data_IF_575914912574
#
_entry.id   IF_575914912574
#
_cell.length_a   1.000
_cell.length_b   1.000
_cell.length_c   1.000
_cell.angle_alpha   90.00
_cell.angle_beta   90.00
_cell.angle_gamma   90.00
#
_symmetry.space_group_name_H-M   'P 1'
#
loop_
_entity.id
_entity.type
_entity.pdbx_description
1 polymer ?
#
# COMPACT_ATOMS: atom_id res chain seq x y z
N UNK A 1 32.06 19.61 27.59
CA UNK A 1 30.90 19.87 25.93
C UNK A 1 30.84 18.97 25.45
N UNK A 2 29.24 18.54 25.88
CA UNK A 2 28.45 17.69 25.34
C UNK A 2 28.19 17.88 23.89
N UNK A 3 29.11 16.59 23.08
CA UNK A 3 28.45 16.46 21.88
C UNK A 3 27.31 16.14 21.53
N UNK A 4 26.34 16.48 21.20
CA UNK A 4 24.85 16.91 20.89
C UNK A 4 25.41 16.11 19.51
N UNK A 5 24.95 14.51 19.61
CA UNK A 5 24.66 14.09 18.38
C UNK A 5 23.21 14.95 17.71
N UNK A 6 23.32 14.96 16.43
CA UNK A 6 22.25 15.57 15.64
C UNK A 6 22.03 13.81 14.87
N UNK A 7 20.34 13.74 15.10
CA UNK A 7 20.00 12.49 14.09
C UNK A 7 19.86 13.45 13.10
N UNK A 8 20.54 13.08 11.80
CA UNK A 8 20.42 13.71 10.74
C UNK A 8 18.64 13.00 10.26
N UNK A 9 17.71 13.53 9.65
CA UNK A 9 16.63 12.61 9.62
C UNK A 9 16.91 12.12 8.23
N UNK A 10 16.97 10.77 7.91
CA UNK A 10 17.36 9.85 6.59
C UNK A 10 15.90 10.81 5.40
N UNK A 11 15.85 11.98 5.37
CA UNK A 11 14.82 12.72 4.12
C UNK A 11 14.76 12.43 3.12
N UNK A 12 15.22 10.98 2.29
CA UNK A 12 15.57 10.67 0.96
C UNK A 12 15.06 9.79 0.36
N UNK A 13 13.75 8.76 1.53
CA UNK A 13 13.86 7.26 0.56
C UNK A 13 12.03 7.26 1.49
N UNK A 14 11.46 7.64 2.09
CA UNK A 14 10.10 8.10 2.03
C UNK A 14 9.11 8.55 1.39
N UNK A 15 9.77 9.29 -0.03
CA UNK A 15 8.94 10.09 -0.67
C UNK A 15 8.50 9.03 -1.86
N UNK A 16 9.38 7.70 -2.37
CA UNK A 16 9.48 6.81 -3.72
C UNK A 16 8.30 6.20 -3.33
N UNK A 17 7.48 5.64 -1.95
CA UNK A 17 6.95 4.58 -1.91
C UNK A 17 5.42 4.81 -1.67
N UNK A 18 4.73 4.85 -2.34
CA UNK A 18 3.14 4.99 -2.06
C UNK A 18 2.39 3.90 -1.17
N UNK A 19 1.69 3.93 -0.69
CA UNK A 19 0.72 2.77 0.21
C UNK A 19 -0.44 2.70 -0.89
N UNK A 20 -0.84 1.59 -1.46
CA UNK A 20 -2.26 1.62 -2.57
C UNK A 20 -3.05 0.58 -1.65
N UNK A 21 -4.28 0.94 -0.66
CA UNK A 21 -5.61 0.70 -0.18
C UNK A 21 -6.47 0.54 -1.16
N UNK A 22 -6.75 -0.91 -1.16
CA UNK A 22 -8.00 -0.71 -2.28
C UNK A 22 -9.23 -1.95 -1.32
N UNK A 23 -10.18 -1.22 -1.47
CA UNK A 23 -11.60 -1.57 -0.86
C UNK A 23 -11.99 -2.89 -2.13
N UNK A 24 -12.05 -4.14 -1.13
CA UNK A 24 -12.77 -4.89 -1.99
C UNK A 24 -14.40 -5.18 -1.02
N UNK A 25 -15.13 -5.80 -1.93
CA UNK A 25 -16.15 -5.88 -1.80
C UNK A 25 -16.54 -7.37 -1.66
N UNK A 26 -17.21 -7.67 -0.17
CA UNK A 26 -17.59 -9.26 0.07
C UNK A 26 -19.28 -8.98 -0.33
N UNK A 27 -19.40 -10.37 -1.32
CA UNK A 27 -20.25 -10.20 -2.18
C UNK A 27 -21.26 -11.20 -1.34
N UNK A 28 -20.90 -12.06 0.07
CA UNK A 28 -21.86 -12.53 0.55
C UNK A 28 -22.38 -11.61 1.48
N UNK A 29 -22.22 -10.41 2.40
CA UNK A 29 -22.06 -9.90 3.35
C UNK A 29 -22.34 -8.51 2.96
N UNK A 30 -21.31 -8.32 1.80
CA UNK A 30 -21.92 -6.46 1.78
C UNK A 30 -20.24 -5.83 2.51
N UNK A 31 -19.63 -6.42 3.34
CA UNK A 31 -19.04 -5.80 3.94
C UNK A 31 -17.93 -5.31 2.81
N UNK A 32 -16.78 -4.02 3.79
CA UNK A 32 -15.44 -3.45 2.76
C UNK A 32 -14.48 -4.58 3.78
N UNK A 33 -13.22 -4.79 3.03
CA UNK A 33 -11.96 -5.67 3.48
C UNK A 33 -11.30 -4.42 2.61
N UNK A 34 -10.31 -3.89 3.16
CA UNK A 34 -9.11 -3.61 3.26
C UNK A 34 -7.95 -4.02 2.47
N UNK A 35 -7.44 -3.97 1.46
CA UNK A 35 -6.13 -5.27 1.48
C UNK A 35 -5.08 -3.91 0.78
N UNK A 36 -3.72 -4.05 1.48
CA UNK A 36 -3.15 -2.63 1.60
C UNK A 36 -1.65 -3.27 0.76
N UNK A 37 -0.81 -2.49 -0.22
CA UNK A 37 -0.04 -2.42 -0.31
C UNK A 37 1.25 -1.46 -1.19
N UNK A 38 2.67 -1.72 -0.64
CA UNK A 38 3.56 -0.82 -0.65
C UNK A 38 3.86 -0.67 -2.07
N UNK A 39 3.61 0.45 -2.82
CA UNK A 39 4.32 -0.06 -4.10
C UNK A 39 5.70 1.25 -4.43
N UNK A 40 6.40 0.74 -5.55
CA UNK A 40 7.43 2.18 -5.96
C UNK A 40 6.34 3.10 -6.70
N UNK A 41 6.59 4.56 -6.62
CA UNK A 41 5.60 5.44 -7.70
C UNK A 41 5.62 5.15 -8.58
N UNK A 42 6.71 4.72 -9.53
CA UNK A 42 7.18 4.44 -10.53
C UNK A 42 5.99 3.35 -11.29
N UNK A 43 5.70 2.61 -10.61
CA UNK A 43 5.15 1.03 -10.60
C UNK A 43 3.91 1.21 -10.32
N UNK A 44 3.23 2.53 -9.55
CA UNK A 44 1.94 2.66 -9.06
C UNK A 44 0.66 2.04 -9.94
N UNK A 45 0.41 2.54 -11.16
CA UNK A 45 -0.68 1.82 -12.23
C UNK A 45 -0.88 0.80 -12.12
N UNK A 46 0.84 -0.40 -12.36
CA UNK A 46 0.81 -1.71 -12.57
C UNK A 46 -0.10 -2.31 -11.10
N UNK A 47 0.22 -1.85 -10.11
CA UNK A 47 0.16 -1.52 -8.62
C UNK A 47 -1.58 -2.24 -8.30
N UNK A 48 -1.75 -0.83 -8.95
CA UNK A 48 -3.76 -1.02 -8.82
C UNK A 48 -4.04 -1.58 -9.69
N UNK A 49 -3.55 -2.07 -11.09
CA UNK A 49 -3.89 -2.74 -11.73
C UNK A 49 -4.15 -4.41 -11.51
N UNK A 50 -3.11 -4.77 -10.97
CA UNK A 50 -2.48 -5.85 -9.68
C UNK A 50 -3.68 -6.22 -8.74
N UNK A 51 -3.97 -4.76 -7.98
CA UNK A 51 -4.50 -5.11 -6.62
C UNK A 51 -6.18 -5.25 -7.06
N UNK A 52 -6.69 -4.56 -8.34
CA UNK A 52 -7.98 -5.06 -8.87
C UNK A 52 -8.26 -6.78 -9.21
N UNK A 53 -6.81 -7.01 -9.88
CA UNK A 53 -7.11 -8.64 -9.98
C UNK A 53 -7.28 -9.69 -9.03
N UNK A 54 -6.33 -9.06 -7.96
CA UNK A 54 -6.65 -10.06 -6.30
C UNK A 54 -8.32 -9.72 -6.04
N UNK A 55 -8.90 -8.85 -6.42
CA UNK A 55 -10.31 -8.60 -5.81
C UNK A 55 -11.54 -9.41 -5.91
N UNK A 56 -11.16 -9.89 -7.52
CA UNK A 56 -11.94 -10.85 -9.02
C UNK A 56 -11.49 -12.37 -8.34
N UNK A 57 -10.42 -12.63 -8.34
CA UNK A 57 -9.93 -13.95 -7.68
C UNK A 57 -10.05 -14.67 -6.52
N UNK A 58 -11.25 -14.00 -5.56
CA UNK A 58 -11.48 -14.78 -4.27
C UNK A 58 -12.97 -14.86 -4.85
N UNK A 59 -13.84 -15.43 -5.71
CA UNK A 59 -15.06 -15.53 -5.43
C UNK A 59 -15.04 -16.54 -3.92
N UNK A 60 -15.60 -16.12 -2.85
CA UNK A 60 -16.33 -16.86 -1.20
C UNK A 60 -16.19 -18.22 -1.72
N UNK A 61 -15.65 -19.44 -1.40
CA UNK A 61 -16.05 -20.08 -0.67
C UNK A 61 -16.93 -20.29 0.52
#
# INVERSE_FOLDING_TARGET
>A
MAKKSIASLKSGKGKDYTKVITAARSPKTGAYSFKELIAHNDQIKAAVEVAKDLVASTPSE
#
